data_IF_223499389040
#
_entry.id   IF_223499389040
#
_cell.length_a   1.000
_cell.length_b   1.000
_cell.length_c   1.000
_cell.angle_alpha   90.00
_cell.angle_beta   90.00
_cell.angle_gamma   90.00
#
_symmetry.space_group_name_H-M   'P 1'
#
loop_
_entity.id
_entity.type
_entity.pdbx_description
1 polymer ?
#
# COMPACT_ATOMS: atom_id res chain seq x y z
N UNK A 1 -5.57 -20.53 -24.28
CA UNK A 1 -5.10 -21.14 -23.07
C UNK A 1 -3.46 -21.00 -23.44
N UNK A 2 -2.45 -20.50 -23.47
CA UNK A 2 -1.20 -20.72 -23.29
C UNK A 2 -0.67 -21.51 -22.13
N UNK A 3 0.67 -21.94 -22.57
CA UNK A 3 1.19 -22.67 -21.69
C UNK A 3 1.83 -22.06 -20.65
N UNK A 4 0.73 -22.08 -19.88
CA UNK A 4 1.26 -21.32 -18.37
C UNK A 4 2.72 -21.72 -17.79
N UNK A 5 2.44 -22.70 -17.72
CA UNK A 5 4.10 -23.32 -16.91
C UNK A 5 5.23 -22.79 -17.38
N UNK A 6 5.55 -22.36 -18.42
CA UNK A 6 6.97 -21.79 -18.58
C UNK A 6 7.22 -20.40 -18.34
N UNK A 7 6.13 -19.97 -17.60
CA UNK A 7 6.44 -18.28 -16.98
C UNK A 7 7.07 -17.95 -15.42
N UNK A 8 7.88 -17.57 -15.16
CA UNK A 8 8.09 -16.80 -13.81
C UNK A 8 7.21 -16.38 -12.99
N UNK A 9 7.29 -16.74 -11.24
CA UNK A 9 6.02 -17.35 -10.63
C UNK A 9 5.44 -15.88 -10.80
N UNK A 10 5.83 -14.69 -10.93
CA UNK A 10 5.17 -13.52 -10.84
C UNK A 10 4.53 -12.95 -12.21
N UNK A 11 4.96 -13.19 -13.18
CA UNK A 11 4.50 -13.08 -14.39
C UNK A 11 2.80 -14.51 -14.29
N UNK A 12 3.17 -16.01 -14.04
CA UNK A 12 2.05 -16.19 -13.52
C UNK A 12 1.15 -15.85 -12.38
N UNK A 13 1.42 -15.07 -11.45
CA UNK A 13 0.94 -14.74 -10.30
C UNK A 13 -0.17 -13.79 -11.20
N UNK A 14 0.78 -12.81 -11.84
CA UNK A 14 0.37 -11.32 -12.35
C UNK A 14 -1.26 -11.87 -13.09
N UNK A 15 -1.19 -12.60 -14.12
CA UNK A 15 -1.34 -13.04 -14.91
C UNK A 15 -2.76 -13.94 -14.83
N UNK A 16 -2.84 -15.06 -13.75
CA UNK A 16 -3.57 -15.47 -12.97
C UNK A 16 -4.42 -14.97 -11.78
N UNK A 17 -4.18 -13.43 -11.56
CA UNK A 17 -4.99 -12.77 -10.97
C UNK A 17 -5.49 -11.73 -11.42
N UNK A 18 -5.55 -11.79 -12.74
CA UNK A 18 -6.22 -10.52 -13.52
C UNK A 18 -7.60 -10.36 -13.46
N UNK A 19 -8.17 -9.37 -13.49
CA UNK A 19 -9.78 -9.25 -13.44
C UNK A 19 -10.52 -9.23 -15.17
N UNK A 20 -11.23 -9.86 -15.44
CA UNK A 20 -11.74 -9.76 -17.16
C UNK A 20 -13.06 -9.19 -16.64
N UNK A 21 -14.17 -8.86 -17.11
CA UNK A 21 -15.48 -8.90 -17.51
C UNK A 21 -16.56 -10.29 -17.15
N UNK A 22 -15.55 -11.23 -17.79
CA UNK A 22 -16.10 -12.57 -17.28
C UNK A 22 -15.82 -13.44 -16.10
N UNK A 23 -14.59 -12.87 -15.86
CA UNK A 23 -14.05 -13.40 -14.46
C UNK A 23 -14.63 -12.80 -13.45
N UNK A 24 -14.92 -12.03 -13.24
CA UNK A 24 -15.66 -11.08 -12.06
C UNK A 24 -17.44 -11.58 -12.51
N UNK A 25 -17.91 -11.99 -13.55
CA UNK A 25 -19.48 -12.29 -13.48
C UNK A 25 -19.45 -13.89 -12.84
N UNK A 26 -18.17 -14.03 -13.62
CA UNK A 26 -18.32 -16.21 -13.37
C UNK A 26 -18.06 -16.29 -12.06
N UNK A 27 -17.28 -15.65 -10.92
CA UNK A 27 -16.75 -15.44 -9.34
C UNK A 27 -18.11 -16.08 -8.98
N UNK A 28 -17.99 -17.47 -8.72
CA UNK A 28 -18.55 -17.88 -7.59
C UNK A 28 -18.27 -17.92 -5.87
N UNK A 29 -17.36 -17.00 -6.29
CA UNK A 29 -16.60 -16.69 -4.41
C UNK A 29 -18.52 -16.09 -3.22
N UNK A 30 -18.02 -16.47 -2.39
CA UNK A 30 -19.31 -16.00 -1.46
C UNK A 30 -18.36 -16.03 0.22
N UNK A 31 -18.60 -14.35 0.69
CA UNK A 31 -18.13 -14.08 1.96
C UNK A 31 -18.71 -15.14 3.16
N UNK A 32 -17.75 -16.33 3.49
CA UNK A 32 -17.70 -16.60 4.44
C UNK A 32 -17.72 -15.84 5.92
N UNK A 33 -18.64 -15.16 6.19
CA UNK A 33 -18.77 -14.12 7.67
C UNK A 33 -18.84 -14.48 8.57
N UNK A 34 -18.55 -15.35 9.45
CA UNK A 34 -18.22 -16.14 10.33
C UNK A 34 -16.69 -16.46 10.89
N UNK A 35 -16.18 -16.60 9.43
CA UNK A 35 -14.72 -16.87 9.52
C UNK A 35 -14.30 -15.55 9.09
N UNK A 36 -14.65 -14.36 9.09
CA UNK A 36 -14.03 -12.96 8.80
C UNK A 36 -12.52 -12.83 9.74
N UNK A 37 -11.70 -12.67 9.13
CA UNK A 37 -10.30 -12.35 9.88
C UNK A 37 -10.38 -11.00 10.70
N UNK A 38 -10.29 -11.14 12.22
CA UNK A 38 -10.20 -10.02 12.96
C UNK A 38 -9.19 -8.87 12.73
N UNK A 39 -9.73 -7.57 12.99
CA UNK A 39 -8.49 -6.57 12.86
C UNK A 39 -7.58 -5.89 12.97
N UNK A 40 -7.16 -6.95 13.94
CA UNK A 40 -6.34 -6.65 14.83
C UNK A 40 -5.35 -7.98 15.55
N UNK A 41 -4.10 -7.63 15.35
CA UNK A 41 -3.29 -8.98 16.15
C UNK A 41 -2.99 -8.76 17.57
N UNK A 42 -3.85 -9.44 18.11
CA UNK A 42 -3.87 -9.99 19.68
C UNK A 42 -2.43 -10.69 19.75
N UNK A 43 -1.66 -10.39 20.91
CA UNK A 43 -0.88 -11.58 21.92
C UNK A 43 -1.40 -11.38 23.08
N UNK A 44 -0.98 -12.56 23.30
CA UNK A 44 -1.72 -13.32 24.37
C UNK A 44 -0.27 -12.80 25.59
N UNK A 45 -1.30 -12.51 27.11
CA UNK A 45 -0.53 -12.09 27.72
C UNK A 45 0.64 -10.90 27.62
N UNK A 46 0.65 -10.08 26.99
CA UNK A 46 1.76 -9.35 26.72
C UNK A 46 0.58 -7.96 26.87
N UNK A 47 1.35 -7.11 27.93
CA UNK A 47 1.05 -5.48 28.80
C UNK A 47 1.07 -4.73 27.89
N UNK A 48 0.03 -3.58 27.44
CA UNK A 48 0.25 -2.62 26.67
C UNK A 48 1.04 -1.16 27.07
N UNK A 49 2.40 -0.83 26.19
CA UNK A 49 3.19 0.10 26.77
C UNK A 49 2.70 1.57 26.08
N UNK A 50 3.17 2.74 26.60
CA UNK A 50 2.56 3.57 25.96
C UNK A 50 3.57 3.83 24.70
N UNK A 51 2.96 4.57 23.38
CA UNK A 51 3.24 5.02 22.46
C UNK A 51 4.96 5.60 22.96
N UNK A 52 6.28 5.82 22.38
CA UNK A 52 6.92 6.54 22.99
C UNK A 52 6.91 8.46 22.09
N UNK A 53 7.27 9.03 23.03
CA UNK A 53 7.04 10.36 22.62
C UNK A 53 7.09 11.06 21.38
N UNK A 54 8.67 10.50 20.63
CA UNK A 54 9.24 10.76 19.32
C UNK A 54 8.67 10.01 18.30
N UNK A 55 7.96 8.86 18.61
CA UNK A 55 6.92 7.92 17.67
C UNK A 55 5.49 7.97 17.71
N UNK A 56 5.15 8.60 18.87
CA UNK A 56 3.50 8.66 19.19
C UNK A 56 2.95 9.75 17.68
N UNK A 57 3.38 10.83 17.17
CA UNK A 57 2.70 11.15 16.37
C UNK A 57 3.24 10.38 15.24
N UNK A 58 4.20 9.48 14.59
CA UNK A 58 4.09 8.56 13.31
C UNK A 58 3.06 7.60 13.44
N UNK A 59 2.94 7.12 14.46
CA UNK A 59 2.56 5.40 14.83
C UNK A 59 0.76 5.95 14.73
N UNK A 60 0.37 6.76 15.75
CA UNK A 60 -1.05 7.53 15.57
C UNK A 60 -1.90 8.22 14.36
N UNK A 61 -0.72 8.46 13.50
CA UNK A 61 -1.08 8.96 12.23
C UNK A 61 -0.93 8.74 10.95
N UNK A 62 0.02 7.60 11.35
CA UNK A 62 0.73 6.62 10.11
C UNK A 62 -0.56 5.73 9.82
N UNK A 63 -1.00 5.04 11.27
CA UNK A 63 -1.76 3.86 10.84
C UNK A 63 -2.76 3.46 11.92
N UNK A 64 -2.71 4.38 12.71
CA UNK A 64 -3.75 4.33 14.02
C UNK A 64 -5.18 4.22 13.79
N UNK A 65 -6.17 3.67 14.39
CA UNK A 65 -7.23 3.74 14.81
C UNK A 65 -7.64 5.35 15.06
N UNK A 66 -8.53 5.57 14.48
CA UNK A 66 -9.04 7.27 14.23
C UNK A 66 -10.60 7.82 14.81
N UNK A 67 -11.20 6.35 14.62
CA UNK A 67 -12.67 6.63 14.88
C UNK A 67 -13.00 5.14 14.66
N UNK A 68 -13.89 4.92 15.45
CA UNK A 68 -14.95 3.35 15.92
C UNK A 68 -16.10 3.83 15.55
N UNK A 69 -16.67 2.99 14.34
CA UNK A 69 -18.63 3.21 14.17
C UNK A 69 -19.19 2.12 14.60
N UNK A 70 -20.21 1.92 15.66
CA UNK A 70 -20.98 0.52 15.39
C UNK A 70 -21.70 0.66 14.14
N UNK A 71 -21.99 -0.92 13.02
CA UNK A 71 -22.76 -1.28 12.63
C UNK A 71 -23.71 -1.62 13.18
N UNK A 72 -24.91 -2.05 12.79
CA UNK A 72 -25.91 -3.00 13.09
C UNK A 72 -25.82 -3.70 13.15
N UNK A 73 -26.16 -5.07 14.24
CA UNK A 73 -25.56 -6.21 14.67
C UNK A 73 -24.24 -6.56 15.39
N UNK A 74 -24.05 -5.29 16.21
CA UNK A 74 -22.89 -5.13 17.05
C UNK A 74 -21.62 -5.76 15.96
N UNK A 75 -21.74 -5.09 15.06
CA UNK A 75 -20.03 -5.16 14.32
C UNK A 75 -19.56 -4.26 14.64
N UNK A 76 -18.25 -3.27 15.04
CA UNK A 76 -17.45 -2.56 14.32
C UNK A 76 -16.80 -2.11 13.56
N UNK A 77 -16.94 -0.79 12.74
CA UNK A 77 -16.13 -0.22 12.14
C UNK A 77 -14.75 0.78 12.66
N UNK A 78 -13.87 -0.34 13.00
CA UNK A 78 -12.37 0.99 12.79
C UNK A 78 -12.14 1.08 11.78
N UNK A 79 -12.40 2.99 11.56
CA UNK A 79 -11.25 3.91 10.53
C UNK A 79 -9.79 4.02 10.57
N UNK A 80 -9.36 3.74 10.13
CA UNK A 80 -7.62 4.02 9.90
C UNK A 80 -7.25 5.63 9.66
N UNK A 81 -5.83 5.49 9.50
CA UNK A 81 -5.67 7.19 9.01
C UNK A 81 -5.30 6.69 6.93
N UNK A 82 -5.26 5.51 6.85
CA UNK A 82 -4.87 5.03 5.34
C UNK A 82 -5.78 4.43 4.64
N UNK A 83 -5.82 3.78 3.30
CA UNK A 83 -7.14 3.23 2.88
C UNK A 83 -6.78 1.50 2.55
N UNK A 84 -7.61 1.34 3.13
CA UNK A 84 -7.46 -0.75 3.48
C UNK A 84 -8.49 -0.73 2.24
N UNK A 85 -8.11 -1.94 1.35
CA UNK A 85 -9.17 -2.66 0.29
C UNK A 85 -10.43 -3.60 1.11
N UNK A 86 -11.39 -3.08 1.17
CA UNK A 86 -12.63 -3.61 1.67
C UNK A 86 -12.33 -3.53 3.28
N UNK A 87 -11.70 -2.49 3.84
CA UNK A 87 -11.57 -2.02 5.25
C UNK A 87 -11.35 -3.38 5.88
N UNK A 88 -9.63 -4.20 5.23
CA UNK A 88 -9.63 -5.24 6.13
C UNK A 88 -8.05 -5.34 6.64
N UNK A 89 -7.59 -4.39 6.41
CA UNK A 89 -6.27 -3.90 7.68
C UNK A 89 -5.31 -4.73 7.24
N UNK A 90 -4.94 -5.56 6.11
CA UNK A 90 -3.80 -6.83 6.49
C UNK A 90 -2.60 -6.80 6.92
N UNK A 91 -1.98 -5.23 7.12
CA UNK A 91 -0.68 -4.29 7.47
C UNK A 91 -0.90 -4.67 9.11
N UNK A 92 0.19 -5.08 9.46
CA UNK A 92 0.95 -4.97 10.73
C UNK A 92 2.28 -4.15 10.89
N UNK A 93 1.89 -3.41 11.65
CA UNK A 93 3.67 -2.46 11.69
C UNK A 93 4.34 -3.05 13.37
N UNK A 94 5.41 -3.50 13.14
CA UNK A 94 6.42 -3.51 14.46
C UNK A 94 7.37 -2.04 14.49
N UNK A 95 7.69 -1.96 15.64
CA UNK A 95 8.60 -0.78 16.02
C UNK A 95 10.35 -1.77 16.57
N UNK A 96 10.76 -1.15 16.16
CA UNK A 96 12.35 -1.50 17.20
C UNK A 96 13.04 0.09 17.07
N UNK A 97 13.42 -0.03 18.60
CA UNK A 97 14.25 1.33 19.45
C UNK A 97 15.33 0.66 20.13
N UNK A 98 16.16 1.83 20.16
CA UNK A 98 17.29 1.27 21.40
C UNK A 98 16.62 0.52 22.74
N UNK A 99 15.12 0.86 22.81
CA UNK A 99 14.51 -0.05 24.03
C UNK A 99 14.43 -1.46 23.76
N UNK A 100 13.89 -1.91 22.23
CA UNK A 100 13.35 -3.53 22.31
C UNK A 100 12.70 -3.41 20.73
N UNK A 101 12.38 -4.31 20.67
CA UNK A 101 11.20 -4.46 19.82
C UNK A 101 9.67 -4.90 20.13
N UNK A 102 8.99 -4.11 19.12
CA UNK A 102 7.87 -3.82 19.84
C UNK A 102 6.83 -4.25 18.69
N UNK A 103 5.26 -4.68 18.77
CA UNK A 103 4.59 -4.81 17.99
C UNK A 103 3.30 -3.17 18.32
N UNK A 104 2.80 -2.55 17.39
CA UNK A 104 2.24 -2.07 17.47
C UNK A 104 0.37 -2.19 17.39
N UNK A 105 -0.10 -1.74 18.58
CA UNK A 105 -1.40 -2.09 18.55
C UNK A 105 -2.63 -1.38 18.19
N UNK A 106 -2.68 -0.69 16.95
CA UNK A 106 -3.65 0.23 16.29
C UNK A 106 -4.36 0.95 16.75
N UNK A 107 -5.60 0.08 17.80
CA UNK A 107 -6.74 0.74 18.23
C UNK A 107 -6.33 1.22 19.69
N UNK A 108 -5.46 0.65 20.26
CA UNK A 108 -5.34 1.02 21.73
C UNK A 108 -4.18 1.98 21.75
N UNK A 109 -3.37 2.28 20.29
CA UNK A 109 -2.24 3.75 20.33
C UNK A 109 -1.41 2.93 21.28
N UNK A 110 -1.12 1.80 21.55
CA UNK A 110 0.11 1.00 22.55
C UNK A 110 0.94 0.34 21.80
N UNK A 111 1.86 -0.12 22.51
CA UNK A 111 3.14 -1.15 22.16
C UNK A 111 3.17 -2.23 22.75
N UNK A 112 3.37 -3.61 21.89
CA UNK A 112 3.37 -4.67 22.63
C UNK A 112 4.92 -5.44 22.94
N UNK A 113 5.61 -5.68 24.11
CA UNK A 113 7.16 -5.75 23.69
C UNK A 113 7.49 -6.98 23.40
N UNK A 114 7.80 -7.59 22.14
CA UNK A 114 8.20 -8.58 22.24
C UNK A 114 9.83 -9.46 22.16
N UNK A 115 10.51 -8.23 22.27
CA UNK A 115 12.00 -8.39 23.17
C UNK A 115 12.45 -7.12 23.70
N UNK A 116 13.14 -7.44 24.58
CA UNK A 116 14.15 -6.37 25.16
C UNK A 116 15.66 -6.51 24.07
N UNK A 117 15.94 -5.25 24.48
CA UNK A 117 17.16 -4.73 24.12
C UNK A 117 17.14 -4.47 22.51
N UNK A 118 18.21 -3.53 22.10
CA UNK A 118 18.15 -2.98 20.89
C UNK A 118 18.72 -3.76 19.31
N UNK A 119 17.69 -3.95 18.69
CA UNK A 119 17.46 -4.94 17.50
C UNK A 119 17.65 -4.32 16.29
N UNK A 120 17.82 -2.81 16.08
CA UNK A 120 17.94 -2.19 14.87
C UNK A 120 19.06 -2.52 14.56
N UNK A 121 20.24 -2.79 14.69
CA UNK A 121 21.33 -3.44 14.56
C UNK A 121 21.20 -4.60 13.49
N UNK A 122 19.86 -5.40 13.55
CA UNK A 122 19.85 -6.46 12.91
C UNK A 122 18.67 -6.17 11.75
N UNK A 123 17.99 -4.76 11.78
CA UNK A 123 17.63 -4.40 10.55
C UNK A 123 18.00 -3.36 9.84
N UNK A 124 18.02 -1.81 10.24
CA UNK A 124 19.00 -0.88 9.84
C UNK A 124 19.54 -0.28 10.21
N UNK A 125 20.94 -0.47 10.71
CA UNK A 125 21.51 -0.58 12.05
C UNK A 125 22.25 1.39 12.27
N UNK A 126 21.79 2.09 11.17
CA UNK A 126 22.24 3.45 11.43
C UNK A 126 20.61 4.36 11.74
N UNK A 127 19.81 3.89 11.94
CA UNK A 127 18.40 4.47 12.18
C UNK A 127 17.93 4.46 13.96
N UNK A 128 17.26 5.70 13.97
CA UNK A 128 17.10 5.96 15.34
C UNK A 128 15.76 4.80 16.11
N UNK A 129 15.15 4.75 14.78
CA UNK A 129 13.81 3.45 14.89
C UNK A 129 14.20 2.90 13.57
N UNK A 130 13.07 1.56 13.58
CA UNK A 130 12.95 1.17 12.52
C UNK A 130 11.28 0.55 13.17
N UNK A 131 10.43 1.24 11.51
CA UNK A 131 9.16 0.51 11.87
C UNK A 131 9.38 -1.18 10.39
N UNK A 132 8.91 -1.91 11.12
CA UNK A 132 9.11 -3.22 10.12
C UNK A 132 6.95 -3.25 10.07
N UNK A 133 6.81 -3.58 8.54
CA UNK A 133 5.34 -3.13 7.83
C UNK A 133 5.17 -4.94 7.46
N UNK A 134 4.20 -5.98 7.82
CA UNK A 134 4.32 -7.18 8.07
C UNK A 134 2.95 -7.22 7.03
N UNK A 135 2.55 -8.31 6.12
CA UNK A 135 1.44 -8.41 5.09
C UNK A 135 0.84 -9.96 6.12
N UNK A 136 -0.30 -9.82 6.77
CA UNK A 136 -1.36 -11.03 6.84
C UNK A 136 -1.70 -11.28 5.36
N UNK A 137 -1.85 -11.95 4.46
CA UNK A 137 -2.91 -12.51 3.09
C UNK A 137 -3.65 -12.77 3.51
N UNK A 138 -4.29 -13.71 4.88
CA UNK A 138 -5.71 -13.88 4.75
C UNK A 138 -6.61 -12.92 4.98
N UNK A 139 -6.44 -11.87 5.75
CA UNK A 139 -6.95 -10.96 6.07
C UNK A 139 -8.07 -10.17 4.68
N UNK A 140 -6.54 -9.84 3.83
CA UNK A 140 -7.32 -9.56 2.68
C UNK A 140 -8.19 -10.91 1.53
N UNK A 141 -7.22 -12.00 1.93
CA UNK A 141 -7.52 -12.79 0.69
C UNK A 141 -9.00 -13.44 1.32
N UNK A 142 -9.38 -13.32 2.48
CA UNK A 142 -11.28 -13.76 2.84
C UNK A 142 -11.65 -12.70 1.85
N UNK A 143 -11.50 -12.04 1.62
CA UNK A 143 -13.08 -11.42 0.49
C UNK A 143 -12.03 -10.99 -0.94
N UNK A 144 -10.69 -11.13 -1.26
CA UNK A 144 -9.98 -11.35 -2.30
C UNK A 144 -9.14 -12.04 -3.24
N UNK A 145 -9.26 -13.31 -2.63
CA UNK A 145 -8.59 -14.47 -2.80
C UNK A 145 -7.12 -14.61 -3.01
N UNK A 146 -6.36 -14.85 -4.00
CA UNK A 146 -5.24 -14.79 -4.69
C UNK A 146 -4.87 -13.28 -4.65
N UNK A 147 -5.79 -12.78 -5.32
CA UNK A 147 -6.18 -11.19 -6.09
C UNK A 147 -5.56 -10.25 -4.33
N UNK A 148 -5.41 -10.56 -3.47
CA UNK A 148 -5.49 -10.46 -2.06
C UNK A 148 -3.94 -9.95 -1.92
N UNK A 149 -3.56 -10.68 -2.12
CA UNK A 149 -1.52 -10.21 -2.04
C UNK A 149 -1.12 -8.97 -2.88
N UNK A 150 -1.95 -8.42 -4.01
CA UNK A 150 -1.66 -7.26 -4.78
C UNK A 150 -1.91 -5.74 -3.25
N UNK A 151 -3.20 -6.04 -2.57
CA UNK A 151 -3.77 -5.72 -1.59
C UNK A 151 -2.51 -5.49 -0.20
N UNK A 152 -2.05 -6.24 -0.15
CA UNK A 152 -1.00 -6.30 1.22
C UNK A 152 -0.12 -4.88 0.76
N UNK A 153 0.26 -4.92 -0.48
CA UNK A 153 1.10 -3.85 -0.66
C UNK A 153 0.85 -2.64 -0.92
N UNK A 154 -0.75 -2.39 -1.79
CA UNK A 154 -1.36 -0.83 -2.03
C UNK A 154 -1.81 -0.42 -0.38
N UNK A 155 -2.19 -1.59 0.61
CA UNK A 155 -2.50 -0.78 1.93
C UNK A 155 -1.15 -0.66 2.49
N UNK A 156 -0.10 -1.53 2.42
CA UNK A 156 1.26 -0.66 2.72
C UNK A 156 1.91 0.63 2.34
N UNK A 157 1.50 0.69 1.27
CA UNK A 157 2.05 1.74 0.35
C UNK A 157 0.95 3.16 0.51
N UNK A 158 -0.42 2.64 1.09
CA UNK A 158 -0.72 4.01 1.36
C UNK A 158 -0.20 4.37 3.02
N UNK A 159 0.05 3.47 3.55
CA UNK A 159 0.40 3.67 5.24
C UNK A 159 1.79 4.79 4.97
N UNK A 160 2.32 4.05 4.34
CA UNK A 160 3.97 4.45 4.14
C UNK A 160 3.83 6.07 3.49
N UNK A 161 2.99 6.39 2.78
CA UNK A 161 2.58 7.38 1.89
C UNK A 161 1.90 8.57 3.46
N UNK A 162 2.00 7.92 4.37
CA UNK A 162 1.67 9.12 5.61
C UNK A 162 2.96 8.96 6.38
N UNK A 163 3.68 8.09 6.41
CA UNK A 163 4.69 7.68 7.13
C UNK A 163 5.88 8.87 6.54
N UNK A 164 5.94 8.59 5.40
CA UNK A 164 7.09 9.37 4.52
C UNK A 164 6.16 10.89 4.88
N UNK A 165 5.53 11.55 4.44
CA UNK A 165 4.66 12.73 4.86
C UNK A 165 5.04 13.28 6.23
N UNK A 166 5.26 12.78 7.52
CA UNK A 166 5.10 12.70 8.97
C UNK A 166 6.49 12.60 8.90
N UNK A 167 7.57 11.96 8.74
CA UNK A 167 9.23 11.45 8.58
C UNK A 167 10.34 12.01 7.51
N UNK A 168 10.18 12.85 6.68
CA UNK A 168 10.27 13.37 5.49
C UNK A 168 12.00 12.62 5.22
N UNK A 169 12.66 12.36 6.79
CA UNK A 169 14.05 11.87 6.66
C UNK A 169 14.03 10.68 6.58
N UNK A 170 13.11 9.87 6.69
CA UNK A 170 13.04 8.12 6.60
C UNK A 170 13.26 7.95 5.10
N UNK A 171 14.04 6.95 5.39
CA UNK A 171 14.43 6.12 4.27
C UNK A 171 13.38 4.49 4.46
N UNK A 172 12.90 4.32 2.89
CA UNK A 172 12.33 3.03 2.67
C UNK A 172 13.20 2.08 2.25
N UNK A 173 12.82 0.54 2.72
CA UNK A 173 13.68 -0.48 2.39
C UNK A 173 12.53 -1.73 2.11
N UNK A 174 13.23 -1.74 0.90
CA UNK A 174 12.40 -3.25 0.21
C UNK A 174 13.20 -4.49 0.09
N UNK A 175 14.93 -4.28 0.18
CA UNK A 175 15.95 -5.23 -0.01
C UNK A 175 16.44 -5.59 1.47
N UNK A 176 15.74 -6.67 1.77
CA UNK A 176 16.55 -7.12 2.95
C UNK A 176 16.19 -8.53 3.08
N UNK A 177 16.43 -9.56 3.89
CA UNK A 177 17.22 -11.29 4.15
C UNK A 177 15.68 -11.28 4.89
N UNK A 178 14.35 -12.13 3.64
CA UNK A 178 13.38 -11.97 4.25
C UNK A 178 13.09 -12.98 5.64
N UNK A 179 13.77 -13.94 5.97
CA UNK A 179 13.57 -15.10 6.96
C UNK A 179 14.78 -14.40 8.28
N UNK A 180 15.40 -13.75 7.71
CA UNK A 180 16.03 -12.80 9.06
C UNK A 180 15.09 -11.80 9.73
N UNK A 181 14.24 -11.38 9.31
CA UNK A 181 13.87 -10.14 9.34
C UNK A 181 12.19 -10.89 9.85
N UNK A 182 11.50 -11.82 8.83
CA UNK A 182 10.35 -12.52 9.55
C UNK A 182 11.18 -13.49 11.24
N UNK A 183 12.03 -13.86 11.61
CA UNK A 183 12.13 -14.30 12.05
C UNK A 183 12.75 -13.10 13.48
N UNK A 184 13.22 -12.13 13.33
CA UNK A 184 13.17 -11.39 14.30
C UNK A 184 11.83 -11.06 14.64
N UNK A 185 10.84 -10.54 13.98
CA UNK A 185 9.44 -9.95 14.32
C UNK A 185 8.54 -11.14 14.99
N UNK A 186 9.14 -12.46 14.28
CA UNK A 186 8.10 -13.49 15.21
C UNK A 186 6.83 -13.82 14.39
N UNK A 187 6.88 -13.88 12.87
CA UNK A 187 6.01 -14.31 11.52
C UNK A 187 7.28 -15.51 10.85
N UNK A 188 5.85 -16.54 9.84
CA UNK A 188 6.15 -17.29 9.61
C UNK A 188 6.92 -17.19 8.40
N UNK A 189 6.61 -16.33 7.82
CA UNK A 189 7.22 -15.75 6.28
C UNK A 189 6.52 -16.54 5.30
N UNK A 190 5.35 -16.81 5.19
CA UNK A 190 4.36 -17.12 4.51
C UNK A 190 3.26 -16.75 4.30
N UNK A 191 2.13 -17.17 5.89
CA UNK A 191 0.84 -16.35 6.28
C UNK A 191 0.77 -14.88 6.28
N UNK A 192 1.78 -14.68 7.06
CA UNK A 192 2.79 -13.27 7.91
C UNK A 192 3.66 -12.89 7.46
N UNK A 193 4.42 -12.25 6.29
CA UNK A 193 5.51 -11.85 5.90
C UNK A 193 6.11 -10.10 6.14
N UNK A 194 7.26 -9.67 6.12
CA UNK A 194 8.04 -8.29 5.98
C UNK A 194 7.76 -8.05 4.50
N UNK A 195 6.89 -7.02 4.49
CA UNK A 195 6.51 -6.25 2.91
C UNK A 195 7.89 -4.94 2.81
N UNK A 196 8.41 -4.10 4.09
CA UNK A 196 8.99 -2.94 3.70
C UNK A 196 9.41 -2.71 4.78
N UNK A 197 11.16 -2.35 5.10
CA UNK A 197 11.21 -1.69 6.36
C UNK A 197 11.38 0.03 5.87
N UNK A 198 10.42 0.86 6.85
CA UNK A 198 10.95 1.72 6.94
C UNK A 198 11.85 2.56 8.48
N UNK A 199 13.15 3.37 8.06
CA UNK A 199 14.19 3.55 8.82
C UNK A 199 14.21 5.43 9.01
N UNK A 200 13.71 5.44 10.76
CA UNK A 200 13.70 7.28 11.19
C UNK A 200 14.82 7.05 11.64
N UNK A 201 15.02 8.77 11.21
CA UNK A 201 16.41 9.25 11.79
C UNK A 201 17.48 8.49 11.48
N UNK A 202 18.36 9.10 12.09
CA UNK A 202 20.08 8.87 12.53
C UNK A 202 20.62 8.51 13.52
N UNK A 203 20.71 7.12 13.70
CA UNK A 203 21.66 6.59 15.37
C UNK A 203 22.30 5.18 14.94
N UNK A 204 23.46 4.95 15.89
CA UNK A 204 24.29 4.51 15.93
C UNK A 204 23.43 3.43 16.56
N UNK A 205 22.87 2.01 15.87
CA UNK A 205 23.03 1.04 16.71
C UNK A 205 23.97 -0.14 16.80
N UNK A 206 24.05 -1.13 17.99
CA UNK A 206 25.01 -1.98 18.30
C UNK A 206 24.85 -2.91 17.33
N UNK A 207 25.96 -3.82 16.83
CA UNK A 207 25.40 -5.29 15.90
C UNK A 207 24.77 -5.86 16.64
N UNK A 208 23.65 -6.47 16.35
CA UNK A 208 22.81 -7.63 16.41
C UNK A 208 23.04 -8.97 16.00
N UNK A 209 22.95 -9.95 16.77
CA UNK A 209 23.64 -11.59 16.19
C UNK A 209 21.56 -11.42 15.46
N UNK A 210 21.93 -13.16 15.33
CA UNK A 210 20.57 -13.69 14.98
C UNK A 210 19.69 -14.17 16.38
N UNK A 211 18.52 -13.50 15.85
CA UNK A 211 17.67 -14.04 16.98
C UNK A 211 17.11 -14.72 17.05
N UNK A 212 17.06 -15.40 18.43
CA UNK A 212 15.97 -16.53 18.58
C UNK A 212 15.07 -16.54 18.11
N UNK A 213 14.64 -18.19 18.44
CA UNK A 213 12.83 -17.97 18.18
C UNK A 213 12.12 -16.82 18.79
N UNK A 214 11.17 -16.37 18.80
CA UNK A 214 10.20 -15.72 19.43
C UNK A 214 8.84 -16.69 20.43
N UNK A 215 9.18 -16.45 21.20
CA UNK A 215 8.12 -17.33 21.94
C UNK A 215 6.73 -16.74 23.01
N UNK A 216 6.21 -15.83 21.76
CA UNK A 216 4.56 -15.46 21.71
C UNK A 216 3.55 -15.78 21.23
N UNK A 217 2.84 -15.86 22.02
CA UNK A 217 1.85 -16.45 20.97
C UNK A 217 0.70 -15.14 20.49
N UNK A 218 -0.21 -15.48 19.03
CA UNK A 218 -0.75 -14.47 18.80
C UNK A 218 -2.49 -15.28 19.17
N UNK A 219 -3.31 -14.41 19.06
CA UNK A 219 -4.63 -15.49 19.30
C UNK A 219 -5.04 -15.28 17.53
N UNK A 220 -5.93 -16.32 17.26
CA UNK A 220 -6.72 -16.48 16.33
C UNK A 220 -6.97 -15.52 15.47
N UNK A 221 -6.51 -15.10 14.46
CA UNK A 221 -7.37 -14.22 13.10
C UNK A 221 -8.54 -14.79 13.16
N UNK A 222 -9.19 -15.87 13.21
CA UNK A 222 -10.24 -16.51 12.78
C UNK A 222 -10.46 -17.94 12.90
N UNK A 223 -11.54 -18.59 12.73
CA UNK A 223 -11.74 -20.21 13.10
C UNK A 223 -10.91 -20.88 12.30
N UNK A 224 -10.45 -20.47 10.92
CA UNK A 224 -9.79 -21.44 9.78
C UNK A 224 -8.98 -20.54 9.18
N UNK A 225 -7.74 -20.79 8.29
CA UNK A 225 -7.28 -20.15 7.45
C UNK A 225 -7.56 -20.90 6.16
N UNK A 226 -7.70 -20.07 4.89
CA UNK A 226 -7.52 -20.63 3.61
C UNK A 226 -6.35 -20.39 3.12
N UNK A 227 -5.74 -21.25 2.42
CA UNK A 227 -4.71 -21.47 1.63
C UNK A 227 -4.89 -20.61 0.40
N UNK A 228 -3.24 -20.00 -0.20
CA UNK A 228 -3.74 -19.66 -1.34
C UNK A 228 -2.22 -19.99 -2.40
N UNK A 229 -1.96 -21.29 -2.83
CA UNK A 229 -0.84 -21.70 -2.98
C UNK A 229 -0.16 -20.64 -4.29
N UNK A 230 -0.82 -20.08 -5.09
CA UNK A 230 -0.20 -19.34 -6.71
C UNK A 230 0.11 -17.52 -5.68
N UNK A 231 -0.53 -17.10 -4.69
CA UNK A 231 0.07 -16.27 -3.79
C UNK A 231 1.65 -16.45 -2.58
N UNK A 232 1.33 -17.61 -2.33
CA UNK A 232 2.65 -18.40 -1.56
C UNK A 232 4.16 -18.00 -2.65
N UNK A 233 3.24 -19.10 -3.82
CA UNK A 233 4.69 -18.99 -4.51
C UNK A 233 5.05 -17.97 -5.32
N UNK A 234 4.33 -16.78 -5.92
CA UNK A 234 5.15 -15.56 -6.04
C UNK A 234 5.75 -14.90 -4.61
N UNK A 235 5.15 -15.22 -3.43
CA UNK A 235 6.00 -14.38 -2.16
C UNK A 235 7.25 -15.37 -2.01
N UNK A 236 7.43 -16.54 -2.28
CA UNK A 236 8.64 -17.60 -1.82
C UNK A 236 9.47 -17.00 -3.00
N UNK A 237 9.36 -16.90 -4.58
CA UNK A 237 9.93 -16.19 -5.13
C UNK A 237 10.43 -15.37 -5.36
N UNK A 238 9.77 -14.39 -4.39
CA UNK A 238 9.90 -12.88 -4.45
C UNK A 238 10.86 -12.57 -3.55
N UNK A 239 11.19 -13.69 -2.56
CA UNK A 239 12.26 -13.23 -1.34
C UNK A 239 13.72 -13.88 -1.41
N UNK A 240 14.59 -12.64 -1.09
CA UNK A 240 15.97 -12.63 -0.99
C UNK A 240 16.30 -13.89 0.20
N UNK A 241 17.07 -15.03 -0.21
CA UNK A 241 18.04 -15.27 0.79
C UNK A 241 19.20 -14.95 1.33
N UNK A 242 19.47 -14.39 1.17
CA UNK A 242 21.29 -13.59 1.51
C UNK A 242 21.71 -12.34 0.98
N UNK A 243 22.73 -11.62 1.86
CA UNK A 243 23.12 -10.69 2.15
C UNK A 243 23.32 -10.27 0.50
N UNK A 244 23.65 -10.97 -0.18
CA UNK A 244 24.33 -11.16 -1.47
C UNK A 244 22.80 -10.96 -2.82
N UNK A 245 21.91 -11.45 -2.25
CA UNK A 245 21.09 -11.48 -3.16
C UNK A 245 20.04 -10.17 -2.73
N UNK A 246 20.14 -9.17 -1.47
CA UNK A 246 19.93 -7.99 -1.13
C UNK A 246 20.81 -6.99 -1.79
N UNK A 247 22.01 -6.94 -2.01
CA UNK A 247 23.20 -6.39 -2.80
C UNK A 247 22.61 -6.09 -4.44
N UNK A 248 22.44 -7.56 -5.15
CA UNK A 248 21.80 -8.12 -6.36
C UNK A 248 20.93 -6.86 -6.89
N UNK A 249 19.71 -6.84 -5.13
CA UNK A 249 18.30 -6.10 -5.63
C UNK A 249 18.29 -5.20 -5.37
N UNK A 250 19.35 -4.12 -5.19
CA UNK A 250 19.73 -3.04 -4.79
C UNK A 250 19.61 -2.28 -6.21
N UNK A 251 18.91 -1.76 -6.43
CA UNK A 251 18.48 -0.96 -8.35
C UNK A 251 19.03 0.07 -8.22
N UNK A 252 20.26 0.47 -7.38
CA UNK A 252 21.02 1.85 -8.00
C UNK A 252 21.40 2.78 -6.26
N UNK A 253 21.47 4.01 -6.45
CA UNK A 253 21.38 5.11 -5.33
C UNK A 253 19.98 5.44 -4.97
N UNK A 254 19.55 4.81 -3.92
CA UNK A 254 18.55 5.45 -3.82
C UNK A 254 18.31 7.00 -3.25
N UNK A 255 17.31 7.74 -3.69
CA UNK A 255 17.13 8.99 -3.64
C UNK A 255 17.24 9.48 -2.49
N UNK A 256 18.27 11.00 -2.32
CA UNK A 256 18.19 11.37 -0.93
C UNK A 256 16.97 11.60 -0.70
N UNK A 257 16.39 11.68 1.05
CA UNK A 257 15.30 11.90 1.60
C UNK A 257 15.17 13.14 1.17
N UNK A 258 13.66 13.80 0.73
CA UNK A 258 13.07 15.17 0.19
C UNK A 258 12.25 15.18 0.50
N UNK A 259 11.76 16.32 1.41
CA UNK A 259 10.32 17.05 2.19
C UNK A 259 9.52 17.32 1.00
N UNK A 260 8.31 16.39 0.69
CA UNK A 260 7.44 16.52 -0.40
C UNK A 260 6.12 17.03 0.29
N UNK A 261 5.79 18.38 -0.66
CA UNK A 261 4.52 18.97 -0.03
C UNK A 261 2.95 18.01 -0.55
N UNK A 262 3.00 17.43 0.01
CA UNK A 262 1.65 16.57 -0.14
C UNK A 262 0.09 17.24 0.42
N UNK A 263 0.49 18.38 1.26
CA UNK A 263 -0.57 18.72 2.00
C UNK A 263 -1.03 19.94 1.22
N UNK A 264 -0.15 20.62 0.87
CA UNK A 264 -0.67 21.93 0.29
C UNK A 264 -0.37 23.11 1.28
N UNK A 265 0.35 22.97 2.19
CA UNK A 265 0.56 23.87 3.16
C UNK A 265 -0.36 23.53 4.15
N UNK A 266 -1.60 22.53 4.36
CA UNK A 266 -2.21 22.19 5.61
C UNK A 266 -1.78 21.90 6.28
N UNK A 267 -2.67 21.60 7.73
CA UNK A 267 -1.70 21.04 8.48
C UNK A 267 -2.16 19.43 8.56
N UNK A 268 -0.76 18.44 8.64
CA UNK A 268 -1.08 17.03 8.31
C UNK A 268 -2.10 16.26 8.77
N UNK A 269 -1.95 16.76 10.31
CA UNK A 269 -3.35 15.96 11.20
C UNK A 269 -4.68 16.26 10.77
N UNK A 270 -4.65 17.18 10.57
CA UNK A 270 -5.88 17.27 10.39
C UNK A 270 -5.96 17.02 8.74
N UNK A 271 -5.44 16.69 7.84
CA UNK A 271 -5.81 16.27 6.96
C UNK A 271 -5.99 14.58 6.80
N UNK A 272 -5.30 14.19 7.32
CA UNK A 272 -4.58 12.77 8.01
C UNK A 272 -6.17 12.31 8.81
N UNK A 273 -6.77 12.84 9.55
CA UNK A 273 -8.59 13.01 10.09
C UNK A 273 -9.10 13.23 9.45
N UNK A 274 -9.16 13.77 8.13
CA UNK A 274 -10.50 14.29 7.36
C UNK A 274 -10.19 13.19 6.29
N UNK A 275 -9.45 12.43 5.90
CA UNK A 275 -9.14 11.49 4.60
C UNK A 275 -9.85 10.63 4.95
N UNK A 276 -10.49 10.22 4.04
CA UNK A 276 -11.31 8.55 4.03
C UNK A 276 -11.98 8.50 2.28
N UNK A 277 -12.24 6.94 2.10
CA UNK A 277 -12.40 7.07 1.02
C UNK A 277 -13.74 7.32 0.19
N UNK A 278 -14.13 8.68 -0.18
CA UNK A 278 -15.09 9.23 -0.64
C UNK A 278 -16.02 8.11 -0.93
N UNK A 279 -17.27 8.08 -1.09
CA UNK A 279 -18.17 7.30 -1.22
C UNK A 279 -19.07 7.95 -2.43
N UNK A 280 -19.27 9.03 -3.17
CA UNK A 280 -19.87 9.49 -4.05
C UNK A 280 -18.78 10.96 -4.33
N UNK A 281 -18.66 10.91 -5.69
CA UNK A 281 -18.34 12.13 -6.72
C UNK A 281 -19.40 13.37 -6.84
N UNK A 282 -19.49 14.78 -6.59
CA UNK A 282 -20.68 15.64 -7.88
C UNK A 282 -19.65 15.57 -9.18
N UNK A 283 -20.49 16.01 -10.10
CA UNK A 283 -19.54 16.20 -11.73
C UNK A 283 -18.97 17.39 -11.80
N UNK A 284 -18.73 18.29 -10.60
CA UNK A 284 -18.09 19.51 -10.14
C UNK A 284 -16.71 19.49 -11.10
N UNK A 285 -16.67 20.92 -11.34
CA UNK A 285 -15.01 20.70 -12.00
C UNK A 285 -13.88 21.12 -10.85
N UNK A 286 -12.44 20.55 -10.78
CA UNK A 286 -11.53 21.29 -10.31
C UNK A 286 -10.57 22.03 -10.78
N UNK A 287 -9.80 22.95 -10.53
CA UNK A 287 -9.05 23.33 -11.21
C UNK A 287 -7.65 22.99 -11.76
N UNK A 288 -7.04 23.00 -12.86
CA UNK A 288 -5.71 22.65 -13.67
C UNK A 288 -4.65 22.36 -12.44
N UNK A 289 -4.54 23.46 -11.74
CA UNK A 289 -3.55 23.88 -10.76
C UNK A 289 -3.42 23.21 -9.23
N UNK A 290 -4.72 22.62 -9.11
CA UNK A 290 -5.31 21.57 -7.92
C UNK A 290 -5.27 20.68 -8.60
N UNK A 291 -5.69 19.58 -9.98
CA UNK A 291 -5.06 18.63 -10.22
C UNK A 291 -3.46 18.38 -10.35
N UNK A 292 -2.47 19.48 -11.19
CA UNK A 292 -1.69 19.39 -10.93
C UNK A 292 -0.77 19.27 -10.00
N UNK A 293 -1.08 19.83 -8.91
CA UNK A 293 -0.16 19.55 -7.55
C UNK A 293 -0.24 18.28 -6.92
N UNK A 294 -1.82 17.68 -6.76
CA UNK A 294 -2.00 16.22 -6.66
C UNK A 294 -0.78 15.23 -7.19
N UNK A 295 -0.66 15.39 -8.65
CA UNK A 295 -0.22 14.16 -9.48
C UNK A 295 1.51 14.74 -9.11
N UNK A 296 1.77 16.04 -8.62
CA UNK A 296 3.14 16.73 -8.64
C UNK A 296 3.53 15.86 -7.18
N UNK A 297 2.83 16.12 -6.34
CA UNK A 297 2.88 15.25 -4.80
C UNK A 297 3.11 13.83 -5.14
N UNK A 298 2.18 13.01 -5.90
CA UNK A 298 2.45 11.52 -6.18
C UNK A 298 3.14 11.41 -7.08
N UNK A 299 3.88 12.14 -8.06
CA UNK A 299 5.00 11.50 -8.75
C UNK A 299 6.31 11.92 -7.93
N UNK A 300 6.16 12.71 -6.84
CA UNK A 300 7.28 12.95 -6.31
C UNK A 300 8.28 11.52 -5.95
N UNK A 301 9.68 11.79 -6.06
CA UNK A 301 10.64 10.71 -5.81
C UNK A 301 10.19 9.83 -4.44
N UNK A 302 10.56 8.69 -4.63
CA UNK A 302 10.48 7.80 -2.79
C UNK A 302 12.17 7.79 -2.64
N UNK A 303 12.19 7.98 -1.27
CA UNK A 303 13.29 7.39 -1.02
C UNK A 303 13.39 6.39 -0.32
N UNK A 304 13.61 5.42 -1.55
CA UNK A 304 13.77 3.50 -1.45
C UNK A 304 15.20 3.50 -1.90
N UNK A 305 14.87 1.62 -1.90
CA UNK A 305 16.34 1.21 -2.79
C UNK A 305 15.77 0.58 -3.81
N UNK A 306 14.99 0.82 -4.44
CA UNK A 306 14.38 0.30 -5.85
C UNK A 306 13.91 1.46 -6.74
N UNK A 307 14.10 1.36 -8.35
CA UNK A 307 13.94 2.83 -8.75
C UNK A 307 12.51 3.24 -9.02
N UNK A 308 11.91 4.27 -9.38
CA UNK A 308 11.22 4.03 -9.82
C UNK A 308 10.29 3.60 -10.93
N UNK A 309 8.72 2.84 -10.76
CA UNK A 309 8.25 1.60 -12.29
C UNK A 309 7.30 2.21 -12.62
N UNK A 310 6.33 2.93 -11.89
CA UNK A 310 5.07 3.30 -12.19
C UNK A 310 4.92 4.44 -12.49
N UNK A 311 4.41 4.69 -13.61
CA UNK A 311 3.75 6.00 -14.93
C UNK A 311 2.56 6.49 -14.41
N UNK A 312 2.11 7.59 -14.40
CA UNK A 312 0.28 7.77 -13.91
C UNK A 312 -0.22 8.59 -15.42
N UNK A 313 -1.04 7.61 -16.01
CA UNK A 313 -2.45 7.81 -17.09
C UNK A 313 -3.47 8.23 -16.33
N UNK A 314 -4.43 9.10 -16.97
CA UNK A 314 -5.68 9.50 -16.14
C UNK A 314 -6.33 9.63 -17.35
N UNK A 315 -7.93 9.70 -17.01
CA UNK A 315 -8.76 10.73 -17.36
C UNK A 315 -9.27 11.99 -16.79
N UNK A 316 -9.37 13.05 -17.74
CA UNK A 316 -9.70 14.16 -16.82
C UNK A 316 -11.12 14.53 -17.28
N UNK A 317 -11.84 14.94 -16.64
CA UNK A 317 -13.75 14.88 -16.78
C UNK A 317 -13.77 15.95 -16.81
N UNK A 318 -13.73 16.68 -15.38
CA UNK A 318 -14.17 18.33 -15.14
C UNK A 318 -13.23 18.78 -14.58
N UNK A 319 -11.80 19.22 -15.39
CA UNK A 319 -10.72 19.80 -15.08
C UNK A 319 -10.89 21.19 -15.98
N UNK A 320 -11.07 22.26 -14.77
CA UNK A 320 -10.58 24.23 -15.34
C UNK A 320 -9.94 24.20 -16.10
N UNK A 321 -9.67 25.19 -17.50
CA UNK A 321 -8.35 24.90 -18.18
C UNK A 321 -7.57 23.57 -18.60
N UNK A 322 -8.26 22.54 -18.71
CA UNK A 322 -7.57 21.23 -19.54
C UNK A 322 -9.18 20.45 -19.98
N UNK A 323 -8.95 20.85 -21.61
CA UNK A 323 -9.53 19.84 -22.21
C UNK A 323 -10.02 18.38 -21.58
N UNK A 324 -11.43 18.21 -21.50
CA UNK A 324 -11.67 16.60 -21.10
C UNK A 324 -10.60 15.53 -22.70
N UNK A 325 -10.09 14.59 -21.75
CA UNK A 325 -9.23 13.86 -22.27
C UNK A 325 -8.41 12.41 -21.80
N UNK A 326 -7.93 11.75 -22.35
CA UNK A 326 -7.14 10.96 -21.50
C UNK A 326 -5.50 11.40 -22.26
N UNK A 327 -4.71 11.55 -20.63
CA UNK A 327 -3.94 12.23 -20.57
C UNK A 327 -2.33 10.90 -19.81
N UNK A 328 -1.21 10.95 -20.23
CA UNK A 328 -0.22 11.32 -19.63
C UNK A 328 0.20 12.18 -18.98
N UNK A 329 0.75 11.99 -17.36
CA UNK A 329 1.29 12.73 -16.66
C UNK A 329 2.80 12.34 -16.68
N UNK A 330 3.54 13.79 -16.80
CA UNK A 330 5.00 13.72 -16.44
C UNK A 330 5.43 15.21 -16.64
N UNK A 331 5.36 15.77 -15.16
CA UNK A 331 5.90 17.16 -14.76
C UNK A 331 4.72 17.79 -15.49
N UNK A 332 3.77 17.62 -16.40
CA UNK A 332 2.69 18.16 -17.03
C UNK A 332 1.86 16.93 -18.03
N UNK A 333 0.37 17.83 -17.85
CA UNK A 333 -0.54 16.92 -18.92
C UNK A 333 -0.50 16.63 -20.31
N UNK A 334 0.13 15.38 -20.77
CA UNK A 334 0.23 15.22 -22.22
C UNK A 334 -0.88 14.65 -22.81
N UNK A 335 -1.60 15.04 -23.71
CA UNK A 335 -2.29 14.71 -24.51
C UNK A 335 -2.35 13.07 -25.04
N UNK A 336 -3.24 11.95 -24.59
CA UNK A 336 -3.34 10.73 -25.04
C UNK A 336 -4.06 11.05 -26.42
N UNK A 337 -5.75 10.83 -25.84
CA UNK A 337 -6.38 10.91 -26.59
C UNK A 337 -7.99 12.06 -26.24
N UNK A 338 -8.45 12.91 -27.12
CA UNK A 338 -9.37 13.84 -27.03
C UNK A 338 -10.70 13.15 -26.65
N UNK A 339 -11.86 13.97 -26.09
CA UNK A 339 -12.97 13.10 -25.36
C UNK A 339 -13.26 13.19 -24.37
N UNK A 340 -14.82 13.16 -23.97
CA UNK A 340 -15.47 12.83 -22.84
C UNK A 340 -15.54 10.94 -22.56
N UNK A 341 -14.03 10.38 -21.58
CA UNK A 341 -14.53 9.10 -21.68
C UNK A 341 -15.31 8.53 -20.24
N UNK A 342 -15.77 9.48 -19.61
CA UNK A 342 -16.41 8.97 -18.47
C UNK A 342 -16.95 7.86 -17.94
N UNK A 343 -17.28 7.23 -19.52
CA UNK A 343 -18.13 5.94 -19.48
C UNK A 343 -16.74 4.86 -19.34
N UNK A 344 -16.18 5.01 -20.45
CA UNK A 344 -14.77 4.03 -20.16
C UNK A 344 -13.95 3.83 -18.82
N UNK A 345 -13.94 5.11 -17.57
CA UNK A 345 -13.41 5.01 -17.09
C UNK A 345 -14.16 4.53 -15.43
N UNK A 346 -15.43 4.46 -15.79
CA UNK A 346 -16.25 4.03 -14.76
C UNK A 346 -16.18 2.15 -15.62
N UNK A 347 -16.49 1.65 -16.53
CA UNK A 347 -15.93 0.56 -17.10
C UNK A 347 -15.06 -0.09 -16.83
N UNK A 348 -13.82 0.78 -16.84
CA UNK A 348 -12.40 -0.07 -16.40
C UNK A 348 -12.61 0.16 -14.94
N UNK A 349 -12.98 1.02 -14.14
CA UNK A 349 -13.01 0.30 -12.94
C UNK A 349 -14.16 -0.65 -12.40
N UNK A 350 -14.16 -1.74 -12.67
CA UNK A 350 -15.21 -2.69 -12.38
C UNK A 350 -16.40 -1.88 -12.06
N UNK A 351 -16.83 -1.68 -13.37
CA UNK A 351 -18.45 -0.66 -13.61
C UNK A 351 -18.80 0.14 -12.48
N UNK A 352 -17.66 1.09 -11.26
CA UNK A 352 -17.87 1.80 -10.51
C UNK A 352 -17.77 3.01 -11.06
N UNK A 353 -19.55 3.30 -10.91
CA UNK A 353 -19.32 5.12 -10.37
C UNK A 353 -18.54 6.16 -10.39
N UNK A 354 -17.95 5.44 -9.31
CA UNK A 354 -16.70 6.60 -8.65
C UNK A 354 -15.92 7.41 -9.73
N UNK A 355 -15.09 6.47 -11.05
CA UNK A 355 -14.38 6.47 -11.62
C UNK A 355 -14.86 7.64 -12.78
N UNK A 356 -16.32 7.25 -12.92
CA UNK A 356 -16.79 8.21 -14.13
C UNK A 356 -17.63 9.31 -13.66
N UNK A 357 -17.69 9.67 -12.52
CA UNK A 357 -18.03 11.13 -11.47
C UNK A 357 -17.01 11.66 -10.66
N UNK A 358 -15.79 10.91 -10.58
CA UNK A 358 -14.58 11.90 -10.42
C UNK A 358 -14.59 13.25 -11.03
N UNK A 359 -13.69 14.10 -10.71
CA UNK A 359 -13.16 15.16 -11.52
C UNK A 359 -11.93 14.58 -12.59
N UNK A 360 -11.13 14.14 -11.98
CA UNK A 360 -10.32 13.09 -12.60
C UNK A 360 -9.76 11.64 -12.02
N UNK A 361 -9.76 10.26 -13.09
CA UNK A 361 -9.51 8.75 -12.82
C UNK A 361 -8.22 8.65 -13.45
N UNK A 362 -7.25 8.03 -11.92
CA UNK A 362 -5.95 7.99 -12.25
C UNK A 362 -5.49 6.54 -12.45
N UNK A 363 -5.05 5.56 -13.08
CA UNK A 363 -3.94 4.54 -13.24
C UNK A 363 -3.12 4.64 -13.27
N UNK A 364 -2.09 3.97 -12.14
CA UNK A 364 -1.13 3.63 -11.73
C UNK A 364 -0.66 2.43 -11.99
N UNK A 365 0.21 2.90 -13.84
CA UNK A 365 0.88 2.18 -14.57
C UNK A 365 2.69 1.47 -14.67
N UNK A 366 2.46 0.01 -14.56
CA UNK A 366 3.90 -0.47 -14.77
C UNK A 366 4.27 -1.10 -16.00
N UNK A 367 5.22 -0.62 -16.46
CA UNK A 367 6.07 -1.87 -17.52
C UNK A 367 6.83 -3.12 -16.42
N UNK A 368 5.82 -4.07 -16.39
CA UNK A 368 6.24 -5.34 -15.59
C UNK A 368 7.73 -6.47 -16.31
N UNK A 369 7.93 -6.08 -18.18
CA UNK A 369 8.51 -6.46 -18.51
C UNK A 369 9.94 -5.61 -17.96
N UNK A 370 9.99 -4.65 -18.08
CA UNK A 370 11.25 -4.13 -17.69
C UNK A 370 11.48 -4.05 -16.11
N UNK A 371 10.21 -4.21 -14.90
CA UNK A 371 10.41 -4.75 -13.50
C UNK A 371 10.93 -5.73 -12.98
N UNK A 372 10.56 -7.10 -13.77
CA UNK A 372 10.91 -8.20 -13.93
C UNK A 372 12.33 -8.00 -14.01
N UNK A 373 13.21 -7.59 -15.21
CA UNK A 373 14.35 -7.59 -15.74
C UNK A 373 15.06 -7.15 -14.91
N UNK A 374 14.86 -6.21 -14.03
CA UNK A 374 15.87 -5.12 -13.04
C UNK A 374 16.00 -5.79 -12.07
N UNK A 375 14.55 -5.96 -11.59
CA UNK A 375 14.18 -6.57 -9.51
C UNK A 375 13.89 -7.70 -9.69
N UNK A 376 13.91 -8.91 -10.56
CA UNK A 376 12.91 -10.39 -10.40
C UNK A 376 11.83 -10.02 -10.04
N UNK A 377 11.49 -11.49 -9.43
CA UNK A 377 10.00 -11.01 -8.84
C UNK A 377 9.91 -10.92 -7.75
N UNK A 378 11.00 -10.16 -7.34
CA UNK A 378 10.77 -9.19 -6.00
C UNK A 378 9.94 -8.24 -6.50
N UNK A 379 10.81 -7.40 -7.74
CA UNK A 379 9.91 -6.19 -8.70
C UNK A 379 8.13 -6.40 -8.57
N UNK A 380 7.55 -7.23 -8.59
CA UNK A 380 6.47 -7.34 -8.21
C UNK A 380 5.89 -6.66 -6.98
N UNK A 381 6.66 -7.28 -6.14
CA UNK A 381 6.37 -6.33 -4.97
C UNK A 381 6.60 -4.87 -4.72
N UNK A 382 7.29 -4.55 -5.74
CA UNK A 382 7.75 -3.09 -5.56
C UNK A 382 6.99 -2.17 -6.22
N UNK A 383 6.41 -2.85 -7.66
CA UNK A 383 5.57 -2.20 -8.37
C UNK A 383 4.26 -1.84 -7.92
N UNK A 384 3.49 -2.79 -7.09
CA UNK A 384 2.29 -3.03 -6.53
C UNK A 384 2.58 -1.84 -4.85
N UNK A 385 3.83 -1.77 -4.11
CA UNK A 385 4.07 -0.85 -3.06
C UNK A 385 4.30 0.24 -3.67
N UNK A 386 4.97 0.61 -4.51
CA UNK A 386 4.71 2.12 -5.39
C UNK A 386 3.43 2.62 -5.39
N UNK A 387 2.74 1.76 -6.23
CA UNK A 387 1.17 2.19 -7.01
C UNK A 387 0.63 2.54 -5.52
N UNK A 388 0.27 1.77 -4.44
CA UNK A 388 0.41 1.83 -2.95
C UNK A 388 0.79 3.39 -2.41
N UNK A 389 1.92 3.70 -2.54
CA UNK A 389 2.72 4.97 -2.16
C UNK A 389 2.50 6.44 -2.64
N UNK A 390 1.86 5.80 -4.09
CA UNK A 390 1.53 6.89 -5.16
C UNK A 390 0.18 7.16 -4.63
N UNK A 391 -0.61 6.49 -4.78
CA UNK A 391 -2.09 6.61 -4.29
C UNK A 391 -2.60 6.84 -3.30
N UNK A 392 -1.44 6.67 -2.42
CA UNK A 392 -1.73 7.31 -1.05
C UNK A 392 -1.69 8.51 -1.06
N UNK A 393 -0.73 9.33 -1.89
CA UNK A 393 -0.25 10.97 -1.88
C UNK A 393 -1.35 11.79 -3.10
N UNK A 394 -1.87 10.89 -3.58
CA UNK A 394 -2.97 11.24 -4.20
C UNK A 394 -4.32 11.69 -3.00
N UNK A 395 -4.47 10.28 -2.41
CA UNK A 395 -5.41 10.76 -1.06
C UNK A 395 -5.53 11.81 -0.35
N UNK A 396 -3.91 12.26 0.26
CA UNK A 396 -3.07 13.54 0.87
C UNK A 396 -3.70 14.68 0.38
N UNK A 397 -3.30 14.50 -1.47
CA UNK A 397 -3.37 16.24 -2.39
C UNK A 397 -4.46 16.25 -2.29
N UNK A 398 -5.18 15.35 -2.79
CA UNK A 398 -6.93 15.43 -2.72
C UNK A 398 -7.31 16.34 -1.70
N UNK A 399 -7.38 15.57 -0.03
CA UNK A 399 -7.72 16.06 0.57
C UNK A 399 -7.53 17.48 1.11
N UNK A 400 -5.99 17.87 1.01
CA UNK A 400 -5.46 18.78 1.35
C UNK A 400 -6.09 20.05 0.87
N UNK A 401 -6.49 19.48 -0.23
CA UNK A 401 -7.30 20.35 -1.46
C UNK A 401 -8.66 20.75 -1.03
N UNK A 402 -9.06 19.84 0.09
CA UNK A 402 -10.86 19.81 0.35
C UNK A 402 -11.20 19.14 -0.42
N UNK A 403 -10.93 18.34 -1.58
CA UNK A 403 -11.56 17.46 -2.37
C UNK A 403 -11.37 15.93 -1.35
N UNK A 404 -12.36 15.24 -2.21
CA UNK A 404 -12.29 13.27 -1.96
C UNK A 404 -11.33 12.41 -3.07
N UNK A 405 -11.00 11.53 -2.41
CA UNK A 405 -10.39 10.26 -3.17
C UNK A 405 -10.56 8.98 -3.11
N UNK A 406 -10.74 7.99 -3.70
CA UNK A 406 -10.81 6.71 -3.82
C UNK A 406 -10.51 5.63 -4.34
N UNK A 407 -9.47 4.81 -3.75
CA UNK A 407 -9.08 3.76 -4.88
C UNK A 407 -10.28 2.23 -5.15
N UNK A 408 -9.51 2.02 -6.13
CA UNK A 408 -10.52 1.36 -7.08
C UNK A 408 -10.06 -0.18 -7.80
N UNK A 409 -10.28 -0.80 -7.91
CA UNK A 409 -10.16 -2.20 -8.88
C UNK A 409 -10.56 -1.74 -10.07
N UNK A 410 -10.12 -2.53 -11.19
CA UNK A 410 -10.38 -2.70 -12.43
C UNK A 410 -10.04 -4.22 -13.24
N UNK A 411 -10.48 -3.69 -14.77
CA UNK A 411 -9.92 -4.74 -15.31
C UNK A 411 -8.64 -4.48 -16.21
N UNK A 412 -8.22 -5.78 -15.90
CA UNK A 412 -6.59 -5.19 -16.07
C UNK A 412 -5.92 -5.18 -17.23
N UNK A 413 -6.46 -5.99 -18.36
CA UNK A 413 -5.75 -6.19 -19.77
C UNK A 413 -6.75 -5.22 -20.38
N UNK A 414 -8.55 -4.47 -20.35
CA UNK A 414 -9.02 -3.66 -20.82
C UNK A 414 -8.80 -2.39 -20.60
N UNK A 415 -7.77 -1.83 -19.52
CA UNK A 415 -7.05 -0.73 -18.95
C UNK A 415 -5.75 -0.71 -20.15
N UNK A 416 -4.79 -1.39 -20.20
CA UNK A 416 -3.92 -1.61 -20.77
C UNK A 416 -4.15 -1.81 -22.32
N UNK A 417 -5.35 -1.86 -23.03
CA UNK A 417 -5.78 -2.08 -24.48
C UNK A 417 -6.75 -0.84 -24.50
N UNK A 418 -7.10 0.24 -23.69
CA UNK A 418 -7.86 1.06 -23.43
C UNK A 418 -6.63 2.11 -23.76
N UNK A 419 -5.27 2.09 -23.04
CA UNK A 419 -4.76 3.26 -22.91
C UNK A 419 -3.39 2.74 -24.32
N UNK A 420 -3.23 1.99 -25.06
CA UNK A 420 -2.54 1.28 -25.95
C UNK A 420 -1.08 1.19 -25.65
N UNK A 421 -1.33 0.30 -24.87
CA UNK A 421 0.21 0.68 -23.90
C UNK A 421 0.38 -0.96 -23.41
N UNK A 422 1.45 -1.97 -23.69
CA UNK A 422 2.35 -3.42 -22.72
C UNK A 422 2.15 -2.99 -21.00
N UNK A 423 2.11 -1.84 -20.75
CA UNK A 423 1.82 -1.57 -19.41
C UNK A 423 1.13 -2.03 -18.92
N UNK A 424 1.13 -2.57 -17.19
CA UNK A 424 0.01 -3.44 -16.54
C UNK A 424 -0.46 -2.29 -15.79
N UNK A 425 -1.65 -2.13 -15.03
CA UNK A 425 -2.31 -1.38 -14.01
C UNK A 425 -2.22 -2.47 -12.88
N UNK A 426 -1.40 -1.09 -12.10
CA UNK A 426 -1.21 -1.81 -10.67
C UNK A 426 -2.10 -1.00 -9.46
N UNK A 427 -2.88 0.26 -9.35
CA UNK A 427 -3.91 0.77 -8.86
C UNK A 427 -4.59 2.19 -9.25
N UNK A 428 -5.72 1.97 -9.38
CA UNK A 428 -6.56 2.68 -9.83
C UNK A 428 -7.14 4.06 -8.66
N UNK A 429 -6.84 5.26 -8.76
CA UNK A 429 -7.73 6.05 -7.77
C UNK A 429 -8.69 7.27 -8.64
N UNK A 430 -9.79 7.98 -7.90
CA UNK A 430 -10.43 8.50 -8.51
C UNK A 430 -10.59 9.58 -7.57
N UNK A 431 -10.43 11.09 -8.01
CA UNK A 431 -10.53 12.38 -7.10
C UNK A 431 -11.18 13.10 -8.07
N UNK A 432 -11.70 13.94 -6.84
CA UNK A 432 -12.42 15.53 -6.95
C UNK A 432 -14.02 15.77 -6.31
N UNK A 433 -14.59 16.57 -6.18
CA UNK A 433 -15.08 17.41 -5.05
C UNK A 433 -16.03 16.19 -5.15
N UNK A 434 -16.70 15.74 -3.79
CA UNK A 434 -17.79 14.59 -3.49
C UNK A 434 -18.47 15.35 -2.41
N UNK A 435 -19.57 14.42 -2.08
CA UNK A 435 -20.65 15.21 -1.28
C UNK A 435 -20.22 14.51 0.20
N UNK A 436 -19.75 15.21 1.05
CA UNK A 436 -19.64 15.23 2.59
C UNK A 436 -20.89 14.99 3.44
N UNK A 437 -21.21 13.30 3.86
CA UNK A 437 -22.11 13.10 4.36
C UNK A 437 -21.78 13.34 5.76
#
# INVERSE_FOLDING_TARGET
>A
MGNWDDLDPARRYHEGTKHSPESVRASGHWLDWDNRPHPFKEYEGLEAEPLPPELERLLRFGAGVIRTREAGSGNEYHFRTYASAGALYPVEIYVATAEGLFHFHPRDLALRRLRGGDWRGALVPDAEAVLVLTGILWRTAWKYQARGYRHLFWDAGTILANLLALAPEARLLTGFVDDEVNRLVGVDGEREAALALLAVGRAGAPRAGQAPPLQVRAAPLSRSEVAYPEAYALHAAASLASPEDVRQFAGGASPAPTTVDVFSGEEPEKVLRRRGSARTFTLDSIPRADLAGILEGASAPIPADFPASNEIFLFAHAVEGLPAGVYRFDQDFELVKPGDHRGWAGYLALDQEHAARAAATHFLMADLEAVFANLGSRGYRVAQLEAGIRAGRVYLGAYARGYGATGLTFYDDEVSDFFETTKSPMLCVAAGPYARR
#
